data_IF_529834070004
#
_entry.id   IF_529834070004
#
_cell.length_a   1.000
_cell.length_b   1.000
_cell.length_c   1.000
_cell.angle_alpha   90.00
_cell.angle_beta   90.00
_cell.angle_gamma   90.00
#
_symmetry.space_group_name_H-M   'P 1'
#
loop_
_entity.id
_entity.type
_entity.pdbx_description
1 polymer ?
#
# COMPACT_ATOMS: atom_id res chain seq x y z
N UNK A 1 8.98 7.39 -27.05
CA UNK A 1 9.90 7.00 -27.94
C UNK A 1 10.68 8.50 -28.22
N UNK A 2 11.40 8.75 -27.77
CA UNK A 2 12.55 9.61 -28.14
C UNK A 2 12.69 10.79 -26.35
N UNK A 3 12.04 10.37 -25.70
CA UNK A 3 12.37 10.92 -24.24
C UNK A 3 13.58 10.06 -23.47
N UNK A 4 15.14 9.89 -23.10
CA UNK A 4 15.81 9.47 -22.48
C UNK A 4 15.75 9.01 -21.43
N UNK A 5 14.68 9.69 -20.60
CA UNK A 5 14.34 9.35 -19.38
C UNK A 5 13.45 8.43 -19.29
N UNK A 6 12.50 8.41 -20.23
CA UNK A 6 11.38 7.37 -20.10
C UNK A 6 11.69 6.05 -20.40
N UNK A 7 13.54 6.21 -21.48
CA UNK A 7 13.78 4.91 -21.94
C UNK A 7 14.26 4.45 -20.74
N UNK A 8 15.25 4.88 -20.16
CA UNK A 8 16.20 4.65 -18.85
C UNK A 8 15.17 3.80 -17.74
N UNK A 9 13.76 4.75 -17.61
CA UNK A 9 12.88 3.94 -17.17
C UNK A 9 11.90 2.94 -16.79
N UNK A 10 12.26 2.44 -18.07
CA UNK A 10 11.30 0.96 -18.91
C UNK A 10 12.57 0.28 -18.63
N UNK A 11 14.00 0.56 -18.76
CA UNK A 11 14.93 -0.27 -18.77
C UNK A 11 15.41 -0.69 -17.38
N UNK A 12 14.99 -0.05 -16.37
CA UNK A 12 15.40 -0.25 -15.03
C UNK A 12 13.79 -1.12 -14.20
N UNK A 13 12.66 -0.57 -15.41
CA UNK A 13 11.43 -2.23 -15.00
C UNK A 13 11.58 -3.19 -14.95
N UNK A 14 11.88 -3.33 -16.77
CA UNK A 14 12.57 -4.55 -17.00
C UNK A 14 13.88 -4.60 -16.50
N UNK A 15 14.80 -4.43 -15.98
CA UNK A 15 16.21 -4.76 -15.45
C UNK A 15 15.57 -5.40 -13.97
N UNK A 16 14.98 -4.97 -13.14
CA UNK A 16 14.38 -5.00 -11.87
C UNK A 16 12.90 -5.78 -11.76
N UNK A 17 12.22 -6.22 -12.79
CA UNK A 17 11.20 -6.89 -12.75
C UNK A 17 9.58 -6.18 -12.07
N UNK A 18 10.02 -4.74 -11.81
CA UNK A 18 9.52 -3.85 -10.93
C UNK A 18 8.16 -3.55 -11.91
N UNK A 19 7.31 -3.76 -12.09
CA UNK A 19 5.55 -2.46 -12.37
C UNK A 19 5.60 -1.68 -11.37
N UNK A 20 4.36 -1.10 -12.37
CA UNK A 20 3.72 0.00 -11.33
C UNK A 20 3.48 0.10 -9.55
N UNK A 21 3.18 0.93 -8.89
CA UNK A 21 3.33 0.87 -7.52
C UNK A 21 2.00 1.77 -7.10
N UNK A 22 1.44 0.69 -6.46
CA UNK A 22 0.02 1.50 -5.97
C UNK A 22 0.21 1.86 -4.65
N UNK A 23 0.19 2.98 -3.74
CA UNK A 23 0.34 3.28 -2.54
C UNK A 23 -1.86 2.96 -1.84
N UNK A 24 -1.58 2.35 -0.66
CA UNK A 24 -3.04 2.41 0.30
C UNK A 24 -2.95 2.90 1.49
N UNK A 25 -3.66 4.28 1.49
CA UNK A 25 -3.38 4.90 2.57
C UNK A 25 -4.24 4.43 3.89
N UNK A 26 -4.14 4.06 5.18
CA UNK A 26 -4.74 3.72 6.03
C UNK A 26 -4.94 4.50 7.07
N UNK A 27 -5.73 5.24 7.57
CA UNK A 27 -6.17 5.78 8.11
C UNK A 27 -7.20 5.87 9.72
N UNK A 28 -7.04 5.75 11.17
CA UNK A 28 -7.58 5.73 11.84
C UNK A 28 -7.67 6.31 13.17
N UNK A 29 -8.46 6.66 14.28
CA UNK A 29 -8.55 7.64 14.84
C UNK A 29 -7.74 7.83 16.24
N UNK A 30 -7.25 6.61 16.63
CA UNK A 30 -6.31 6.31 17.25
C UNK A 30 -4.87 5.67 16.85
N UNK A 31 -4.37 5.27 17.79
CA UNK A 31 -2.73 4.81 17.22
C UNK A 31 -2.87 3.32 16.43
N UNK A 32 -2.64 2.97 15.24
CA UNK A 32 -2.35 1.53 14.68
C UNK A 32 -1.44 0.85 14.80
N UNK A 33 -0.40 1.50 15.90
CA UNK A 33 0.23 0.33 16.95
C UNK A 33 -0.39 -0.65 18.10
N UNK A 34 -1.56 0.05 18.11
CA UNK A 34 -2.51 -0.54 18.74
C UNK A 34 -2.72 -2.22 18.54
N UNK A 35 -2.76 -3.61 19.65
CA UNK A 35 -2.84 -4.91 19.39
C UNK A 35 -3.93 -4.92 17.89
N UNK A 36 -5.33 -4.36 17.82
CA UNK A 36 -6.41 -4.96 17.11
C UNK A 36 -5.88 -4.16 15.68
N UNK A 37 -5.13 -2.90 15.45
CA UNK A 37 -5.04 -2.29 14.48
C UNK A 37 -4.10 -2.85 13.99
N UNK A 38 -2.77 -3.10 14.50
CA UNK A 38 -1.79 -3.96 13.87
C UNK A 38 -2.30 -5.25 13.29
N UNK A 39 -3.14 -6.11 13.92
CA UNK A 39 -3.85 -7.06 13.36
C UNK A 39 -4.58 -6.93 11.98
N UNK A 40 -5.48 -6.04 12.12
CA UNK A 40 -6.35 -5.26 10.86
C UNK A 40 -5.22 -4.79 9.84
N UNK A 41 -4.09 -4.31 9.95
CA UNK A 41 -2.96 -3.79 8.72
C UNK A 41 -2.37 -5.09 8.66
N UNK A 42 -2.00 -6.27 9.36
CA UNK A 42 -1.25 -7.07 8.72
C UNK A 42 -2.61 -8.10 8.07
N UNK A 43 -3.81 -8.06 7.91
CA UNK A 43 -4.56 -8.78 7.58
C UNK A 43 -4.62 -8.36 5.62
N UNK A 44 -4.64 -7.15 6.11
CA UNK A 44 -5.09 -6.23 4.46
C UNK A 44 -3.46 -6.53 4.04
N UNK A 45 -2.67 -6.26 4.73
CA UNK A 45 -1.41 -6.12 3.71
C UNK A 45 -1.15 -7.79 3.34
N UNK A 46 -1.38 -9.53 4.05
CA UNK A 46 -1.56 -10.53 3.24
C UNK A 46 -2.63 -10.58 1.95
N UNK A 47 -3.54 -10.03 2.47
CA UNK A 47 -4.55 -9.94 1.43
C UNK A 47 -4.67 -9.49 0.30
N UNK A 48 -3.82 -8.06 -0.13
CA UNK A 48 -3.09 -7.59 -0.95
C UNK A 48 -1.55 -8.40 -1.73
N UNK A 49 -1.07 -9.01 -0.62
CA UNK A 49 0.01 -10.11 -1.09
C UNK A 49 -0.21 -10.52 -2.05
N UNK A 50 -1.42 -11.30 -1.65
CA UNK A 50 -2.13 -12.81 -2.23
C UNK A 50 -2.65 -11.91 -3.53
N UNK A 51 -2.83 -11.02 -3.92
CA UNK A 51 -3.23 -10.90 -5.22
C UNK A 51 -2.59 -10.98 -6.24
N UNK A 52 -3.25 -11.66 -7.54
CA UNK A 52 -2.54 -12.07 -8.70
C UNK A 52 -2.14 -10.65 -9.34
N UNK A 53 -0.68 -10.43 -9.86
CA UNK A 53 0.03 -9.44 -10.28
C UNK A 53 0.35 -8.42 -9.31
N UNK A 54 0.78 -8.80 -7.92
CA UNK A 54 1.15 -8.11 -7.17
C UNK A 54 2.66 -8.95 -6.33
N UNK A 55 3.73 -7.88 -6.46
CA UNK A 55 4.72 -8.39 -6.61
C UNK A 55 5.18 -8.64 -4.89
N UNK A 56 4.86 -7.49 -4.36
CA UNK A 56 4.93 -7.65 -2.86
C UNK A 56 4.69 -6.18 -2.57
N UNK A 57 4.22 -6.68 -1.33
CA UNK A 57 3.45 -5.39 0.04
C UNK A 57 4.37 -4.21 0.82
N UNK A 58 4.80 -3.02 0.96
CA UNK A 58 5.84 -2.98 1.68
C UNK A 58 5.28 -2.07 2.95
N UNK A 59 5.10 -1.94 3.94
CA UNK A 59 4.60 -1.39 5.33
C UNK A 59 5.51 -1.34 6.65
N UNK A 60 5.18 -0.01 7.11
CA UNK A 60 5.57 -0.15 8.48
C UNK A 60 5.61 -1.46 9.52
N UNK A 61 4.71 -2.56 9.01
CA UNK A 61 4.68 -4.01 9.77
C UNK A 61 6.43 -4.17 9.17
N UNK A 62 7.28 -4.81 9.94
CA UNK A 62 8.29 -5.44 9.17
C UNK A 62 7.95 -7.29 9.02
N UNK A 63 8.43 -8.29 8.29
CA UNK A 63 8.40 -9.13 7.96
C UNK A 63 9.21 -10.08 9.07
N UNK A 64 10.08 -9.12 9.83
CA UNK A 64 10.62 -9.92 10.54
C UNK A 64 11.48 -9.09 11.53
N UNK A 65 11.94 -9.42 12.99
CA UNK A 65 12.09 -8.30 13.90
C UNK A 65 13.48 -9.31 14.26
N UNK A 66 14.39 -8.27 14.96
CA UNK A 66 15.71 -8.52 15.75
C UNK A 66 15.71 -8.66 17.26
N UNK A 67 14.93 -9.66 17.96
CA UNK A 67 15.14 -9.73 19.25
C UNK A 67 16.19 -10.61 19.99
N UNK A 68 17.24 -9.40 20.63
CA UNK A 68 18.05 -10.01 20.98
C UNK A 68 18.91 -10.75 20.38
N UNK A 69 18.96 -10.59 19.28
CA UNK A 69 20.56 -11.37 17.93
C UNK A 69 19.30 -12.38 17.71
N UNK A 70 18.51 -12.78 18.03
CA UNK A 70 17.74 -14.12 17.16
C UNK A 70 16.45 -13.23 16.48
N UNK A 71 16.37 -13.41 15.33
CA UNK A 71 15.21 -13.35 14.47
C UNK A 71 14.23 -14.24 14.84
N UNK A 72 12.88 -13.57 14.63
CA UNK A 72 11.50 -13.84 15.00
C UNK A 72 10.71 -13.63 13.73
N UNK A 73 9.94 -13.80 12.99
CA UNK A 73 9.34 -13.89 12.06
C UNK A 73 8.11 -12.92 12.47
N UNK A 74 7.34 -11.94 11.85
CA UNK A 74 6.20 -11.52 12.57
C UNK A 74 5.04 -12.14 11.42
N UNK A 75 4.24 -12.74 12.45
CA UNK A 75 2.92 -13.52 11.73
C UNK A 75 1.67 -12.92 12.95
N UNK A 76 0.74 -13.16 12.15
CA UNK A 76 -0.85 -13.19 13.33
C UNK A 76 -0.30 -13.17 14.55
N UNK A 77 0.27 -14.70 14.78
CA UNK A 77 0.28 -15.04 16.45
C UNK A 77 1.30 -14.64 17.14
N UNK A 78 2.38 -14.10 16.77
CA UNK A 78 3.35 -13.13 17.06
C UNK A 78 2.61 -11.43 17.45
N UNK A 79 1.92 -11.27 16.65
CA UNK A 79 1.37 -9.88 16.87
C UNK A 79 0.21 -10.06 17.86
N UNK A 80 -0.57 -11.11 18.03
CA UNK A 80 -1.38 -11.86 18.74
C UNK A 80 -0.62 -11.57 20.48
N UNK A 81 0.16 -12.08 20.66
CA UNK A 81 1.15 -12.51 21.80
C UNK A 81 2.75 -11.12 21.99
N UNK A 82 2.58 -10.35 21.13
CA UNK A 82 3.72 -9.83 21.24
C UNK A 82 3.91 -8.48 20.46
N UNK A 83 2.44 -7.72 20.48
CA UNK A 83 1.94 -6.54 19.85
C UNK A 83 3.08 -5.43 20.16
N UNK A 84 2.78 -5.29 21.73
CA UNK A 84 3.78 -4.08 22.74
C UNK A 84 5.16 -4.71 22.42
N UNK A 85 6.28 -5.64 22.24
CA UNK A 85 7.58 -5.64 21.40
C UNK A 85 7.29 -5.25 19.90
N UNK A 86 6.41 -5.72 18.86
CA UNK A 86 6.63 -4.76 17.67
C UNK A 86 6.40 -3.47 18.14
N UNK A 87 5.36 -3.08 18.56
CA UNK A 87 4.99 -1.07 18.92
C UNK A 87 6.51 -1.18 19.00
N UNK A 88 7.08 -1.20 20.22
CA UNK A 88 8.51 -0.88 20.26
C UNK A 88 9.63 -0.53 19.63
N UNK A 89 9.79 -1.64 18.49
CA UNK A 89 10.30 -2.49 17.50
C UNK A 89 10.29 -1.29 16.37
N UNK A 90 8.86 -1.46 15.81
CA UNK A 90 8.73 -0.71 14.88
C UNK A 90 9.15 1.30 15.47
N UNK A 91 8.83 1.60 16.48
CA UNK A 91 8.97 3.16 17.30
C UNK A 91 10.64 3.45 16.90
N UNK A 92 11.38 2.23 17.80
CA UNK A 92 12.61 2.69 18.03
C UNK A 92 13.83 2.27 17.51
N UNK A 93 13.37 0.86 16.56
CA UNK A 93 14.24 0.87 16.09
C UNK A 93 14.38 0.27 13.92
N UNK A 94 13.27 0.11 13.71
CA UNK A 94 12.37 0.47 12.34
C UNK A 94 13.29 1.12 11.77
N UNK A 95 13.65 1.26 10.98
CA UNK A 95 14.49 2.61 9.88
C UNK A 95 12.99 2.84 9.19
N UNK A 96 11.94 2.09 8.57
CA UNK A 96 11.45 2.88 7.49
C UNK A 96 9.78 3.45 8.10
N UNK A 97 9.98 3.20 9.18
CA UNK A 97 8.94 3.63 10.34
C UNK A 97 8.16 4.93 9.63
N UNK A 98 9.28 5.91 9.59
CA UNK A 98 9.10 7.66 9.14
C UNK A 98 8.37 7.85 7.98
N UNK A 99 8.40 6.95 7.26
CA UNK A 99 8.09 6.79 5.86
C UNK A 99 7.00 5.96 5.80
N UNK A 100 6.07 5.19 6.47
CA UNK A 100 4.87 4.76 6.15
C UNK A 100 4.32 4.77 7.30
N UNK A 101 4.30 5.25 8.62
CA UNK A 101 3.46 5.80 9.38
C UNK A 101 3.88 7.34 10.15
N UNK A 102 2.74 7.78 10.19
CA UNK A 102 2.54 9.36 11.13
C UNK A 102 3.27 9.22 12.04
N UNK A 103 3.55 10.72 12.54
CA UNK A 103 4.03 11.26 13.85
C UNK A 103 3.22 11.16 15.09
N UNK A 104 2.01 11.11 14.38
CA UNK A 104 0.51 10.61 15.74
C UNK A 104 0.63 9.25 15.89
N UNK A 105 1.33 8.38 14.48
CA UNK A 105 0.68 7.05 14.56
C UNK A 105 -0.87 6.78 14.33
N UNK A 106 -1.81 7.61 13.68
CA UNK A 106 -3.16 7.71 13.10
C UNK A 106 -3.33 7.04 11.97
N UNK A 107 -1.81 7.51 11.15
CA UNK A 107 -2.09 7.02 9.21
C UNK A 107 -0.87 6.68 9.58
N UNK A 108 -1.30 5.93 8.23
CA UNK A 108 0.05 4.70 7.58
C UNK A 108 -0.21 4.29 6.14
N UNK A 109 0.92 3.95 5.48
CA UNK A 109 0.48 3.79 4.15
C UNK A 109 1.19 2.29 3.51
N UNK A 110 0.46 1.65 2.89
CA UNK A 110 1.17 0.58 2.42
C UNK A 110 1.29 0.83 1.00
N UNK A 111 2.72 -0.17 0.61
CA UNK A 111 2.81 0.37 -1.22
C UNK A 111 3.16 -1.17 -1.62
N UNK A 112 2.20 -1.79 -2.10
CA UNK A 112 1.66 -2.28 -3.45
C UNK A 112 2.82 -2.25 -4.65
N UNK A 113 4.24 -3.12 -4.70
CA UNK A 113 4.45 -2.95 -5.97
C UNK A 113 4.22 -4.02 -6.95
N UNK A 114 3.43 -4.17 -8.03
CA UNK A 114 3.10 -4.63 -9.23
C UNK A 114 4.23 -5.30 -9.58
N UNK A 115 4.03 -6.98 -10.15
CA UNK A 115 4.29 -7.20 -11.04
C UNK A 115 4.83 -7.01 -12.47
N UNK A 116 5.91 -6.68 -13.35
CA UNK A 116 6.24 -6.65 -14.42
C UNK A 116 4.93 -6.60 -15.78
N UNK A 117 4.22 -7.63 -15.54
CA UNK A 117 2.98 -7.66 -16.36
C UNK A 117 2.33 -7.58 -16.12
N UNK A 118 1.67 -7.30 -14.56
CA UNK A 118 0.53 -7.35 -14.36
C UNK A 118 -0.11 -6.07 -15.17
N UNK A 119 -1.16 -6.29 -15.19
CA UNK A 119 -2.75 -5.61 -15.60
C UNK A 119 -3.20 -4.62 -13.86
N UNK A 120 -2.61 -3.37 -14.14
CA UNK A 120 -2.19 -2.68 -13.21
C UNK A 120 -4.46 -2.41 -12.58
N UNK A 121 -4.87 -2.37 -13.92
CA UNK A 121 -6.41 -1.88 -13.75
C UNK A 121 -7.33 -3.17 -12.74
N UNK A 122 -6.55 -4.28 -13.05
CA UNK A 122 -7.46 -5.48 -12.24
C UNK A 122 -7.18 -5.41 -10.92
N UNK A 123 -5.75 -5.40 -10.79
CA UNK A 123 -5.34 -5.09 -9.33
C UNK A 123 -5.55 -4.04 -8.46
N UNK A 124 -6.03 -2.62 -9.21
CA UNK A 124 -6.56 -2.09 -8.56
C UNK A 124 -8.30 -1.97 -8.49
N UNK A 125 -8.85 -2.64 -9.30
CA UNK A 125 -10.27 -3.15 -8.86
C UNK A 125 -10.39 -4.22 -7.93
N UNK A 126 -9.75 -5.63 -7.56
CA UNK A 126 -9.37 -6.14 -6.10
C UNK A 126 -9.26 -5.15 -5.18
N UNK A 127 -8.12 -4.44 -4.92
CA UNK A 127 -8.16 -3.40 -4.07
C UNK A 127 -9.21 -2.42 -3.95
N UNK A 128 -9.64 -2.03 -4.65
CA UNK A 128 -11.36 -1.35 -4.61
C UNK A 128 -12.02 -2.32 -4.00
N UNK A 129 -12.04 -3.49 -3.90
CA UNK A 129 -13.16 -4.80 -2.92
C UNK A 129 -12.31 -5.00 -1.88
N UNK A 130 -11.28 -4.74 -1.40
CA UNK A 130 -10.46 -5.04 -0.05
C UNK A 130 -10.82 -3.80 0.67
N UNK A 131 -10.82 -2.48 -0.01
CA UNK A 131 -11.17 -1.08 0.86
C UNK A 131 -12.57 -0.89 1.18
N UNK A 132 -13.50 -1.82 0.10
CA UNK A 132 -14.86 -1.25 0.45
C UNK A 132 -15.45 -2.32 1.56
N UNK A 133 -14.76 -3.44 1.87
CA UNK A 133 -15.29 -4.49 2.84
C UNK A 133 -14.29 -4.60 4.02
N UNK A 134 -13.47 -3.25 4.19
CA UNK A 134 -13.24 -3.30 5.47
C UNK A 134 -13.80 -2.03 6.22
N UNK A 135 -14.26 -2.85 7.00
CA UNK A 135 -15.00 -1.80 8.37
C UNK A 135 -14.01 -1.14 9.72
N UNK A 136 -12.88 -1.63 10.14
CA UNK A 136 -12.35 -1.08 11.30
C UNK A 136 -11.51 -0.17 10.80
N UNK A 137 -10.97 -0.35 9.62
CA UNK A 137 -9.82 1.21 9.38
C UNK A 137 -10.46 1.98 8.11
N UNK A 138 -10.55 3.41 8.31
CA UNK A 138 -10.75 4.09 6.80
C UNK A 138 -9.24 3.61 5.57
N UNK A 139 -9.65 3.06 4.78
CA UNK A 139 -8.82 2.91 3.27
C UNK A 139 -9.53 4.02 2.31
N UNK A 140 -7.52 4.26 1.80
CA UNK A 140 -8.18 5.07 0.34
C UNK A 140 -6.69 4.42 -0.55
N UNK A 141 -7.20 4.56 -1.56
CA UNK A 141 -6.13 4.12 -2.63
C UNK A 141 -5.32 5.43 -3.64
N UNK A 142 -4.23 5.62 -3.76
CA UNK A 142 -3.74 6.03 -4.40
C UNK A 142 -2.49 5.48 -4.89
N UNK A 143 -2.11 6.32 -6.86
CA UNK A 143 -1.70 5.53 -7.65
C UNK A 143 -1.46 6.80 -9.09
N UNK A 144 -0.38 6.22 -9.76
CA UNK A 144 -1.13 6.55 -11.38
C UNK A 144 -2.33 6.33 -11.77
N UNK A 145 -2.81 5.02 -11.63
CA UNK A 145 -3.81 4.89 -12.53
C UNK A 145 -4.75 5.04 -11.67
N UNK A 146 -5.32 5.19 -10.56
CA UNK A 146 -6.12 5.84 -9.45
C UNK A 146 -5.99 7.40 -10.45
N UNK A 147 -5.42 7.68 -10.37
CA UNK A 147 -5.53 9.32 -10.88
C UNK A 147 -5.54 9.08 -12.46
N UNK A 148 -5.09 8.71 -13.11
CA UNK A 148 -5.82 8.16 -14.44
C UNK A 148 -7.35 7.87 -14.60
N UNK A 149 -7.88 6.86 -13.95
CA UNK A 149 -9.37 6.85 -13.39
C UNK A 149 -9.86 8.30 -13.29
N UNK A 150 -9.82 8.75 -12.13
CA UNK A 150 -10.35 9.80 -11.73
C UNK A 150 -10.14 10.86 -12.59
N UNK A 151 -9.00 11.56 -13.12
CA UNK A 151 -9.21 12.26 -14.36
C UNK A 151 -10.35 12.18 -15.59
N UNK A 152 -10.24 10.59 -15.80
CA UNK A 152 -10.82 10.21 -16.80
C UNK A 152 -12.46 10.73 -16.85
N UNK A 153 -12.80 10.09 -15.68
CA UNK A 153 -14.53 10.58 -14.71
C UNK A 153 -14.56 12.04 -15.37
N UNK A 154 -13.76 13.06 -14.53
CA UNK A 154 -13.99 14.15 -14.62
C UNK A 154 -14.14 15.30 -15.84
N UNK A 155 -13.12 14.43 -17.15
CA UNK A 155 -13.07 14.75 -18.48
C UNK A 155 -14.32 14.51 -18.79
N UNK A 156 -14.88 13.00 -18.80
CA UNK A 156 -16.49 12.55 -19.34
C UNK A 156 -17.49 13.64 -18.67
N UNK A 157 -17.65 13.93 -17.44
CA UNK A 157 -17.96 14.38 -16.60
C UNK A 157 -18.01 16.14 -17.31
N UNK A 158 -17.09 16.58 -16.97
CA UNK A 158 -16.99 17.97 -18.04
C UNK A 158 -17.42 18.20 -19.54
N UNK A 159 -17.25 17.07 -20.01
CA UNK A 159 -17.93 17.12 -21.92
C UNK A 159 -19.46 16.71 -21.69
N UNK A 160 -19.74 16.01 -20.70
CA UNK A 160 -21.62 16.34 -20.28
C UNK A 160 -21.90 17.64 -19.69
N UNK A 161 -21.28 18.18 -19.01
CA UNK A 161 -21.75 19.51 -19.01
C UNK A 161 -21.84 20.99 -19.56
N UNK A 162 -20.50 20.57 -20.71
CA UNK A 162 -20.20 21.60 -21.85
C UNK A 162 -21.72 21.45 -22.30
N UNK A 163 -22.36 22.59 -23.26
CA UNK A 163 -23.71 22.57 -23.96
C UNK A 163 -22.59 22.76 -25.10
N UNK A 164 -23.56 21.49 -25.69
CA UNK A 164 -23.33 21.50 -27.40
C UNK A 164 -22.40 22.68 -28.23
N UNK A 165 -21.80 22.84 -28.68
CA UNK A 165 -21.00 23.80 -29.52
C UNK A 165 -21.92 23.87 -30.80
N UNK A 166 -22.97 24.89 -30.85
CA UNK A 166 -23.61 25.17 -32.31
C UNK A 166 -22.49 25.67 -32.78
#
# INVERSE_FOLDING_TARGET
>A
EGNPRAEEYDRLNEKYQVGEVISVLIEQDGSLLEKENLQAVYRIQQEIEELDGVYQVQSFIPLEISLRGHISSVDEKFIERHSDILGDFIEDEYFLTDQFLSNDRSKSTLVAVLEADAVAEDVVKSLKEIVGNEEQLMLSLAGNEIIKDTIWFYLIRIVFILPPIE
#
